data_IF_803648579925
#
_entry.id   IF_803648579925
#
_cell.length_a   1.000
_cell.length_b   1.000
_cell.length_c   1.000
_cell.angle_alpha   90.00
_cell.angle_beta   90.00
_cell.angle_gamma   90.00
#
_symmetry.space_group_name_H-M   'P 1'
#
loop_
_entity.id
_entity.type
_entity.pdbx_description
1 polymer ?
#
# COMPACT_ATOMS: atom_id res chain seq x y z
N UNK A 1 -14.85 -32.04 43.10
CA UNK A 1 -15.65 -30.91 43.47
C UNK A 1 -15.59 -29.70 42.49
N UNK A 2 -15.79 -29.48 41.81
CA UNK A 2 -15.78 -28.44 40.72
C UNK A 2 -16.76 -27.52 41.10
N UNK A 3 -15.74 -26.13 41.48
CA UNK A 3 -16.88 -25.48 42.08
C UNK A 3 -16.49 -24.28 40.55
N UNK A 4 -17.10 -24.50 39.61
CA UNK A 4 -17.76 -23.84 38.27
C UNK A 4 -18.81 -23.00 38.59
N UNK A 5 -18.55 -22.12 39.41
CA UNK A 5 -20.45 -21.36 39.26
C UNK A 5 -19.70 -20.59 38.41
N UNK A 6 -21.49 -20.47 37.46
CA UNK A 6 -21.42 -19.98 36.11
C UNK A 6 -21.39 -18.52 36.90
N UNK A 7 -20.42 -17.59 35.96
CA UNK A 7 -20.43 -15.60 35.88
C UNK A 7 -21.93 -15.39 35.13
N UNK A 8 -22.57 -14.63 36.43
CA UNK A 8 -23.74 -14.15 36.16
C UNK A 8 -23.79 -13.25 35.07
N UNK A 9 -24.83 -13.03 34.03
CA UNK A 9 -25.09 -12.54 33.39
C UNK A 9 -25.10 -10.40 34.10
N UNK A 10 -23.78 -10.22 33.81
CA UNK A 10 -23.66 -8.87 34.44
C UNK A 10 -21.83 -8.44 34.37
N UNK A 11 -21.38 -9.38 34.45
CA UNK A 11 -19.53 -9.64 34.74
C UNK A 11 -18.76 -8.64 33.55
N UNK A 12 -20.11 -8.09 32.45
CA UNK A 12 -18.97 -7.87 31.48
C UNK A 12 -18.94 -6.26 30.86
N UNK A 13 -19.00 -5.60 31.82
CA UNK A 13 -19.11 -4.25 31.82
C UNK A 13 -18.60 -3.17 33.11
N UNK A 14 -17.66 -3.22 33.17
CA UNK A 14 -16.65 -2.36 34.11
C UNK A 14 -16.05 -1.72 32.90
N UNK A 15 -16.21 -0.61 32.74
CA UNK A 15 -16.05 0.32 31.89
C UNK A 15 -14.22 0.27 31.76
N UNK A 16 -14.02 1.03 30.52
CA UNK A 16 -11.89 0.72 30.25
C UNK A 16 -11.72 1.84 31.29
N UNK A 17 -12.13 2.31 32.02
CA UNK A 17 -11.47 3.46 32.48
C UNK A 17 -12.16 3.79 34.11
N UNK A 18 -11.28 4.47 34.77
CA UNK A 18 -12.13 4.90 36.38
C UNK A 18 -12.87 5.65 36.11
N UNK A 19 -14.77 5.90 36.16
CA UNK A 19 -15.30 6.64 36.27
C UNK A 19 -15.35 8.03 36.72
N UNK A 20 -14.51 7.92 38.59
CA UNK A 20 -14.82 8.97 39.04
C UNK A 20 -13.27 9.90 38.91
N UNK A 21 -12.14 8.99 38.34
CA UNK A 21 -11.35 9.93 37.44
C UNK A 21 -11.77 10.68 36.01
N UNK A 22 -12.36 10.81 35.34
CA UNK A 22 -13.11 10.85 34.37
C UNK A 22 -13.94 12.30 34.66
N UNK A 23 -14.67 11.89 35.58
CA UNK A 23 -15.37 13.06 36.26
C UNK A 23 -15.24 13.85 36.78
N UNK A 24 -14.04 14.03 37.60
CA UNK A 24 -12.56 15.24 38.14
C UNK A 24 -12.14 15.36 37.04
N UNK A 25 -12.02 15.10 36.04
CA UNK A 25 -11.41 15.38 34.73
C UNK A 25 -12.05 16.43 33.80
N UNK A 26 -13.27 15.92 33.78
CA UNK A 26 -14.50 16.54 33.18
C UNK A 26 -14.57 18.14 33.77
N UNK A 27 -14.86 18.05 34.68
CA UNK A 27 -15.59 18.80 35.65
C UNK A 27 -14.04 20.29 35.94
N UNK A 28 -12.76 19.59 35.83
CA UNK A 28 -11.71 20.35 35.90
C UNK A 28 -11.76 21.28 34.39
N UNK A 29 -11.72 20.18 32.97
CA UNK A 29 -11.99 20.97 31.92
C UNK A 29 -12.93 22.17 31.77
N UNK A 30 -13.94 21.64 31.99
CA UNK A 30 -15.28 22.75 32.62
C UNK A 30 -14.87 24.17 33.05
N UNK A 31 -14.35 24.20 33.71
CA UNK A 31 -14.07 25.30 34.06
C UNK A 31 -12.42 26.26 33.85
N UNK A 32 -12.04 25.07 33.23
CA UNK A 32 -10.69 26.01 32.08
C UNK A 32 -11.25 26.45 31.34
N UNK A 33 -11.90 26.10 30.30
CA UNK A 33 -12.75 26.18 29.22
C UNK A 33 -13.71 27.75 28.99
N UNK A 34 -14.42 27.54 30.39
CA UNK A 34 -15.28 28.49 30.84
C UNK A 34 -14.37 29.48 31.14
N UNK A 35 -13.54 29.63 32.14
CA UNK A 35 -12.17 31.10 32.32
C UNK A 35 -11.59 31.00 31.05
N UNK A 36 -11.45 30.16 29.91
CA UNK A 36 -11.06 30.39 28.69
C UNK A 36 -11.89 31.46 27.92
N UNK A 37 -13.06 31.09 27.97
CA UNK A 37 -14.09 31.28 26.92
C UNK A 37 -14.23 33.36 27.49
N UNK A 38 -14.42 33.53 28.72
CA UNK A 38 -14.43 34.69 29.21
C UNK A 38 -13.17 35.55 28.83
N UNK A 39 -12.12 35.26 28.87
CA UNK A 39 -10.44 35.53 28.56
C UNK A 39 -10.60 36.09 26.65
N UNK A 40 -11.35 34.89 26.19
CA UNK A 40 -11.66 35.17 24.49
C UNK A 40 -12.53 36.56 24.49
N UNK A 41 -13.58 36.16 24.97
CA UNK A 41 -14.49 37.39 24.95
C UNK A 41 -14.00 38.90 24.75
N UNK A 42 -12.54 39.20 25.86
CA UNK A 42 -12.02 40.29 25.49
C UNK A 42 -11.72 40.85 24.65
N UNK A 43 -11.02 39.54 23.42
CA UNK A 43 -10.63 39.83 22.43
C UNK A 43 -9.36 40.28 22.42
N UNK A 44 -8.61 41.28 23.00
CA UNK A 44 -7.99 41.83 23.24
C UNK A 44 -7.30 42.14 24.80
N UNK A 45 -5.79 41.97 24.80
CA UNK A 45 -5.52 42.30 25.96
C UNK A 45 -4.33 43.40 25.79
N UNK A 46 -4.53 44.48 26.98
CA UNK A 46 -4.35 46.01 27.56
C UNK A 46 -2.98 46.02 28.43
N UNK A 47 -3.50 45.16 29.38
CA UNK A 47 -2.23 45.35 30.68
C UNK A 47 -1.67 44.26 30.97
N UNK A 48 0.23 44.91 31.13
CA UNK A 48 1.04 43.54 31.48
C UNK A 48 0.25 42.36 32.71
N UNK A 49 -1.17 42.83 33.79
CA UNK A 49 -1.24 41.88 34.42
C UNK A 49 -2.12 41.31 34.09
N UNK A 50 -3.20 41.67 32.76
CA UNK A 50 -3.98 40.47 32.42
C UNK A 50 -2.91 39.71 31.40
N UNK A 51 -2.22 40.33 30.54
CA UNK A 51 -1.11 39.67 29.88
C UNK A 51 -0.68 38.30 31.08
N UNK A 52 0.16 38.26 32.63
CA UNK A 52 0.00 37.23 33.24
C UNK A 52 -0.91 36.49 33.88
N UNK A 53 -2.08 36.97 33.90
CA UNK A 53 -2.99 36.36 34.50
C UNK A 53 -3.47 35.00 33.08
N UNK A 54 -3.23 35.59 31.87
CA UNK A 54 -3.62 34.59 30.63
C UNK A 54 -2.85 33.56 30.89
N UNK A 55 -0.85 33.95 30.84
CA UNK A 55 -0.15 32.96 30.82
C UNK A 55 -0.13 32.08 32.29
N UNK A 56 -0.54 32.35 33.54
CA UNK A 56 -1.28 31.74 34.21
C UNK A 56 -1.97 30.40 33.97
N UNK A 57 -3.49 31.06 33.26
CA UNK A 57 -4.24 30.57 32.56
C UNK A 57 -3.88 29.33 31.65
N UNK A 58 -2.88 29.48 31.01
CA UNK A 58 -2.53 28.65 29.75
C UNK A 58 -1.56 27.84 30.52
N UNK A 59 -1.08 27.87 31.45
CA UNK A 59 -0.14 26.83 32.08
C UNK A 59 -1.04 25.64 32.74
N UNK A 60 -1.91 26.55 33.73
CA UNK A 60 -3.25 25.76 33.99
C UNK A 60 -3.93 24.77 32.88
N UNK A 61 -4.38 25.17 32.02
CA UNK A 61 -4.90 25.00 30.81
C UNK A 61 -3.80 23.33 30.06
N UNK A 62 -2.42 23.84 30.01
CA UNK A 62 -1.37 22.63 30.04
C UNK A 62 -1.21 21.95 30.92
N UNK A 63 -1.28 21.67 32.14
CA UNK A 63 -1.47 20.76 33.12
C UNK A 63 -2.19 20.07 33.08
N UNK A 64 -3.65 20.28 33.00
CA UNK A 64 -4.95 19.92 32.39
C UNK A 64 -5.03 18.67 31.83
N UNK A 65 -4.55 19.49 30.58
CA UNK A 65 -3.96 18.63 29.49
C UNK A 65 -2.93 17.03 29.89
N UNK A 66 -2.28 17.54 29.92
CA UNK A 66 -1.08 16.49 30.87
C UNK A 66 -1.73 15.25 31.57
N UNK A 67 -2.52 15.97 32.48
CA UNK A 67 -3.22 14.55 33.44
C UNK A 67 -4.47 14.34 32.73
N UNK A 68 -4.80 14.86 31.85
CA UNK A 68 -6.06 14.18 31.37
C UNK A 68 -5.44 12.94 30.09
N UNK A 69 -4.29 13.66 29.28
CA UNK A 69 -3.91 12.78 28.55
C UNK A 69 -2.95 11.25 29.11
N UNK A 70 -2.66 11.63 30.65
CA UNK A 70 -1.73 10.24 31.43
C UNK A 70 -2.79 9.87 31.73
N UNK A 71 -3.93 9.81 32.34
CA UNK A 71 -4.92 8.96 32.79
C UNK A 71 -5.84 8.03 31.65
N UNK A 72 -5.72 8.80 30.18
CA UNK A 72 -6.23 7.99 29.17
C UNK A 72 -5.02 7.03 28.70
N UNK A 73 -3.97 7.55 28.89
CA UNK A 73 -2.51 6.33 28.40
C UNK A 73 -2.31 5.28 29.05
N UNK A 74 -2.95 5.71 31.11
CA UNK A 74 -2.98 4.39 32.45
C UNK A 74 -4.37 3.44 31.79
N UNK A 75 -5.47 4.07 31.80
CA UNK A 75 -6.61 3.51 31.15
C UNK A 75 -6.12 2.34 30.37
N UNK A 76 -5.61 2.52 29.09
CA UNK A 76 -5.68 1.82 27.64
C UNK A 76 -4.16 1.18 28.14
N UNK A 77 -3.14 1.61 28.81
CA UNK A 77 -2.06 0.67 28.72
C UNK A 77 -2.35 -1.05 28.94
N UNK A 78 -3.35 -1.14 29.74
CA UNK A 78 -3.54 -2.70 30.42
C UNK A 78 -4.43 -3.50 28.76
N UNK A 79 -4.86 -3.00 28.03
CA UNK A 79 -5.30 -3.28 27.04
C UNK A 79 -4.40 -3.20 25.69
N UNK A 80 -3.56 -2.56 25.28
CA UNK A 80 -2.46 -2.67 24.68
C UNK A 80 -1.65 -3.65 24.79
N UNK A 81 -1.00 -4.16 26.13
CA UNK A 81 -0.08 -5.07 26.42
C UNK A 81 -1.14 -6.29 26.46
N UNK A 82 -2.33 -6.75 26.89
CA UNK A 82 -3.46 -7.18 26.62
C UNK A 82 -3.63 -7.74 24.94
N UNK A 83 -3.82 -6.88 23.95
CA UNK A 83 -3.44 -6.73 22.90
C UNK A 83 -2.25 -7.12 22.20
N UNK A 84 -0.53 -6.55 22.89
CA UNK A 84 0.11 -7.24 22.48
C UNK A 84 0.37 -8.85 22.96
N UNK A 85 -0.08 -9.35 23.83
CA UNK A 85 0.41 -10.99 24.24
C UNK A 85 -0.35 -11.52 23.35
N UNK A 86 -1.60 -11.10 23.04
CA UNK A 86 -2.48 -11.90 21.54
C UNK A 86 -1.76 -11.85 20.49
N UNK A 87 -1.52 -10.55 19.99
CA UNK A 87 -0.35 -10.78 18.41
C UNK A 87 0.75 -11.11 18.50
N UNK A 88 1.56 -11.79 20.21
CA UNK A 88 2.65 -12.02 20.01
C UNK A 88 2.84 -13.89 19.74
N UNK A 89 1.44 -14.02 20.85
CA UNK A 89 0.80 -15.78 20.77
C UNK A 89 0.55 -16.35 19.58
N UNK A 90 -0.29 -14.93 18.77
CA UNK A 90 -0.51 -15.35 16.83
C UNK A 90 0.86 -15.87 16.30
N UNK A 91 1.51 -14.66 16.60
CA UNK A 91 2.58 -14.66 15.49
C UNK A 91 3.39 -15.53 15.42
N UNK A 92 3.28 -16.98 16.61
CA UNK A 92 3.93 -18.01 16.85
C UNK A 92 3.21 -18.80 15.72
N UNK A 93 1.71 -18.82 15.80
CA UNK A 93 0.84 -19.55 15.12
C UNK A 93 1.06 -19.48 13.22
N UNK A 94 1.04 -17.98 13.37
CA UNK A 94 1.01 -17.01 11.70
C UNK A 94 2.05 -17.36 11.29
N UNK A 95 3.10 -17.18 11.83
CA UNK A 95 4.32 -17.32 11.06
C UNK A 95 4.88 -18.23 10.52
N UNK A 96 4.69 -19.50 10.92
CA UNK A 96 5.08 -21.02 10.43
C UNK A 96 4.05 -20.96 9.30
N UNK A 97 2.80 -21.10 9.38
CA UNK A 97 2.08 -20.84 8.47
C UNK A 97 1.84 -20.26 7.01
N UNK A 98 2.89 -18.67 7.33
CA UNK A 98 2.69 -17.79 6.31
C UNK A 98 4.06 -18.56 5.32
N UNK A 99 5.46 -18.64 6.19
CA UNK A 99 6.70 -19.09 5.67
C UNK A 99 5.90 -20.36 4.79
N UNK A 100 5.04 -21.57 5.20
CA UNK A 100 5.05 -22.88 4.93
C UNK A 100 4.10 -22.36 3.44
N UNK A 101 2.74 -21.42 3.52
CA UNK A 101 2.25 -20.91 2.57
C UNK A 101 3.29 -20.32 1.30
N UNK A 102 4.07 -19.15 1.60
CA UNK A 102 5.50 -18.77 1.09
C UNK A 102 6.39 -20.37 -0.14
N UNK A 103 6.61 -21.05 0.88
CA UNK A 103 7.85 -22.32 0.34
C UNK A 103 6.91 -23.01 -0.67
N UNK A 104 5.36 -23.52 -0.33
CA UNK A 104 4.36 -23.99 -1.30
C UNK A 104 3.81 -23.27 -2.59
N UNK A 105 3.60 -22.37 -2.12
CA UNK A 105 3.89 -21.07 -3.82
C UNK A 105 5.31 -21.09 -4.67
N UNK A 106 6.42 -20.95 -3.63
CA UNK A 106 7.43 -21.39 -4.74
C UNK A 106 7.39 -22.70 -5.29
N UNK A 107 7.01 -23.61 -4.42
CA UNK A 107 7.02 -24.69 -5.10
C UNK A 107 6.16 -25.30 -6.75
N UNK A 108 4.63 -24.19 -6.01
CA UNK A 108 3.66 -24.39 -7.44
C UNK A 108 4.49 -23.33 -8.78
N UNK A 109 5.09 -22.26 -8.24
CA UNK A 109 6.10 -21.36 -9.10
C UNK A 109 6.96 -22.12 -9.99
N UNK A 110 7.92 -22.63 -9.26
CA UNK A 110 8.83 -23.45 -10.05
C UNK A 110 7.81 -24.22 -11.31
N UNK A 111 6.65 -24.97 -10.80
CA UNK A 111 5.96 -26.28 -11.63
C UNK A 111 5.63 -25.41 -13.25
N UNK A 112 4.68 -24.61 -12.51
CA UNK A 112 3.93 -23.20 -13.27
C UNK A 112 5.20 -23.13 -14.57
N UNK A 113 6.40 -22.91 -14.26
CA UNK A 113 7.60 -22.23 -14.99
C UNK A 113 7.72 -23.27 -15.93
N UNK A 114 8.27 -24.58 -15.26
CA UNK A 114 8.88 -25.60 -15.84
C UNK A 114 7.57 -25.59 -17.39
N UNK A 115 6.19 -25.82 -16.88
CA UNK A 115 5.26 -26.07 -17.36
C UNK A 115 5.21 -24.50 -18.79
N UNK A 116 5.30 -23.57 -18.26
CA UNK A 116 5.61 -22.47 -19.39
C UNK A 116 6.68 -22.55 -20.72
N UNK A 117 7.72 -23.32 -19.72
CA UNK A 117 9.18 -23.62 -20.83
C UNK A 117 8.73 -24.45 -21.56
N UNK A 118 7.88 -25.64 -21.44
CA UNK A 118 7.48 -26.54 -22.31
C UNK A 118 6.57 -25.92 -23.42
N UNK A 119 5.51 -25.63 -22.50
CA UNK A 119 4.62 -25.15 -23.40
C UNK A 119 5.69 -24.00 -24.66
N UNK A 120 6.33 -22.92 -24.40
CA UNK A 120 7.01 -22.44 -25.07
C UNK A 120 7.51 -22.93 -26.42
N UNK A 121 8.02 -24.02 -25.56
CA UNK A 121 8.88 -24.91 -26.64
C UNK A 121 8.57 -25.78 -27.94
N UNK A 122 6.38 -26.02 -27.64
CA UNK A 122 6.13 -26.45 -28.32
C UNK A 122 5.68 -25.67 -29.16
N UNK A 123 5.17 -24.43 -28.60
CA UNK A 123 4.46 -23.09 -28.96
C UNK A 123 5.88 -22.90 -30.17
N UNK A 124 7.21 -23.11 -30.11
CA UNK A 124 8.40 -22.47 -31.16
C UNK A 124 8.17 -23.80 -32.45
N UNK A 125 8.09 -24.55 -32.17
CA UNK A 125 8.19 -25.35 -32.92
C UNK A 125 6.81 -25.73 -33.71
N UNK A 126 5.47 -25.54 -33.06
CA UNK A 126 4.04 -24.73 -34.01
C UNK A 126 4.47 -23.65 -34.79
N UNK A 127 5.37 -22.56 -34.44
CA UNK A 127 5.60 -21.81 -34.98
C UNK A 127 6.16 -21.28 -36.18
N UNK A 128 7.36 -22.12 -36.23
CA UNK A 128 8.39 -22.91 -36.77
C UNK A 128 7.56 -23.34 -38.28
N UNK A 129 6.83 -24.13 -37.76
CA UNK A 129 5.61 -25.10 -38.89
C UNK A 129 5.21 -24.00 -39.54
N UNK A 130 4.48 -23.59 -39.32
CA UNK A 130 3.35 -22.10 -39.45
C UNK A 130 4.24 -21.06 -40.96
N UNK A 131 5.23 -20.97 -39.83
CA UNK A 131 6.35 -20.16 -41.00
C UNK A 131 6.78 -21.02 -42.40
N UNK A 132 7.06 -22.44 -42.35
CA UNK A 132 6.84 -23.17 -43.24
C UNK A 132 5.80 -23.53 -44.22
N UNK A 133 4.74 -23.88 -43.42
CA UNK A 133 3.47 -23.40 -44.38
C UNK A 133 2.77 -22.23 -45.13
N UNK A 134 3.44 -20.98 -44.57
CA UNK A 134 3.13 -19.62 -44.88
C UNK A 134 4.05 -19.63 -46.09
N UNK A 135 5.40 -20.02 -46.17
CA UNK A 135 6.44 -20.04 -47.50
C UNK A 135 6.26 -20.79 -48.27
N UNK A 136 5.42 -21.85 -48.13
CA UNK A 136 5.36 -22.93 -49.34
C UNK A 136 3.84 -21.90 -50.14
N UNK A 137 3.22 -22.31 -49.01
CA UNK A 137 1.43 -21.25 -49.79
C UNK A 137 2.03 -19.94 -50.93
N UNK A 138 3.07 -19.04 -50.26
CA UNK A 138 3.15 -17.92 -50.91
C UNK A 138 4.20 -18.91 -51.82
N UNK A 139 4.67 -19.66 -51.72
CA UNK A 139 5.69 -20.17 -53.47
C UNK A 139 4.15 -20.87 -54.26
N UNK A 140 3.48 -21.46 -54.16
CA UNK A 140 2.42 -22.03 -54.85
C UNK A 140 1.54 -21.04 -55.46
N UNK A 141 1.15 -19.87 -53.95
CA UNK A 141 0.61 -18.64 -55.03
C UNK A 141 1.14 -18.46 -56.31
N UNK A 142 2.62 -18.07 -55.81
CA UNK A 142 3.43 -17.18 -57.02
C UNK A 142 3.34 -17.95 -58.39
N UNK A 143 3.37 -19.43 -58.50
CA UNK A 143 3.27 -20.40 -59.22
C UNK A 143 2.48 -20.37 -59.88
N UNK A 144 1.11 -20.44 -59.42
CA UNK A 144 -0.38 -20.19 -59.63
C UNK A 144 -0.82 -18.71 -60.55
N UNK A 145 -0.11 -17.69 -59.69
CA UNK A 145 -0.41 -16.86 -60.42
C UNK A 145 1.02 -16.78 -62.09
N UNK A 146 1.87 -17.06 -61.84
CA UNK A 146 2.64 -17.40 -63.07
C UNK A 146 2.39 -17.77 -63.77
N UNK A 147 1.46 -19.03 -63.85
CA UNK A 147 1.09 -20.23 -64.81
C UNK A 147 -0.76 -19.02 -65.29
N UNK A 148 -1.23 -18.74 -64.64
CA UNK A 148 -2.42 -18.33 -64.76
C UNK A 148 -3.68 -19.64 -64.86
N UNK A 149 -3.43 -20.32 -64.30
CA UNK A 149 -4.27 -21.70 -63.61
C UNK A 149 -4.83 -21.41 -62.73
N UNK A 150 -6.55 -21.13 -63.03
CA UNK A 150 -7.82 -20.67 -61.97
C UNK A 150 -7.67 -21.54 -60.98
N UNK A 151 -7.61 -22.81 -61.13
CA UNK A 151 -7.84 -23.94 -60.20
C UNK A 151 -6.76 -24.00 -59.34
N UNK A 152 -5.45 -23.96 -59.80
CA UNK A 152 -4.38 -23.72 -58.86
C UNK A 152 -4.49 -22.19 -58.18
N UNK A 153 -4.81 -21.64 -58.32
CA UNK A 153 -5.54 -20.14 -57.53
C UNK A 153 -6.43 -20.27 -56.36
N UNK A 154 -7.40 -21.43 -56.76
CA UNK A 154 -8.37 -21.78 -55.92
C UNK A 154 -7.86 -22.49 -54.67
N UNK A 155 -6.99 -23.19 -55.11
CA UNK A 155 -5.87 -24.10 -54.41
C UNK A 155 -4.88 -23.11 -53.32
N UNK A 156 -4.38 -22.47 -54.28
CA UNK A 156 -3.56 -21.73 -53.67
C UNK A 156 -3.77 -20.67 -52.87
N UNK A 157 -5.43 -20.14 -52.81
CA UNK A 157 -6.21 -19.66 -51.76
C UNK A 157 -6.44 -20.22 -50.60
N UNK A 158 -6.58 -21.62 -50.64
CA UNK A 158 -7.54 -22.30 -49.53
C UNK A 158 -6.53 -22.76 -48.54
N UNK A 159 -4.98 -22.57 -49.27
CA UNK A 159 -4.04 -23.57 -48.37
C UNK A 159 -2.91 -21.87 -47.74
N UNK A 160 -3.48 -20.58 -48.36
CA UNK A 160 -3.24 -19.62 -47.68
C UNK A 160 -3.70 -19.05 -46.41
N UNK A 161 -5.11 -19.72 -46.59
CA UNK A 161 -6.07 -19.21 -45.73
C UNK A 161 -6.26 -20.27 -44.32
N UNK A 162 -5.37 -21.63 -44.67
CA UNK A 162 -4.43 -22.77 -43.76
C UNK A 162 -3.50 -22.19 -42.81
N UNK A 163 -2.80 -21.95 -43.79
CA UNK A 163 -1.48 -21.47 -43.00
C UNK A 163 -2.07 -20.30 -41.90
N UNK A 164 -2.76 -19.02 -42.53
CA UNK A 164 -3.07 -17.77 -41.70
C UNK A 164 -3.90 -18.41 -40.40
N UNK A 165 -4.71 -19.53 -40.64
CA UNK A 165 -5.46 -19.85 -39.00
C UNK A 165 -4.29 -20.61 -38.13
N UNK A 166 -3.23 -21.53 -38.84
CA UNK A 166 -1.86 -22.04 -37.81
C UNK A 166 -1.19 -20.79 -37.44
N UNK A 167 -0.76 -19.64 -38.26
CA UNK A 167 -0.21 -18.58 -37.63
C UNK A 167 -0.90 -18.14 -36.32
N UNK A 168 -1.93 -17.76 -37.10
CA UNK A 168 -3.13 -17.41 -35.68
C UNK A 168 -3.37 -17.70 -34.30
N UNK A 169 -3.13 -19.01 -34.52
CA UNK A 169 -3.43 -20.16 -33.48
C UNK A 169 -1.94 -20.29 -32.79
N UNK A 170 -0.91 -20.22 -33.88
CA UNK A 170 0.66 -20.56 -33.03
C UNK A 170 0.92 -19.36 -32.23
N UNK A 171 0.66 -17.58 -32.82
CA UNK A 171 0.39 -16.27 -32.23
C UNK A 171 0.00 -16.22 -30.67
N UNK A 172 -1.08 -17.18 -30.40
CA UNK A 172 -1.54 -16.98 -28.61
C UNK A 172 -0.84 -16.91 -27.83
N UNK A 173 -0.41 -16.00 -26.80
CA UNK A 173 0.02 -16.48 -25.69
C UNK A 173 -0.13 -17.58 -24.98
N UNK A 174 1.09 -18.22 -24.34
CA UNK A 174 1.32 -18.70 -23.49
C UNK A 174 0.50 -18.33 -22.11
N UNK A 175 -0.45 -19.30 -21.67
CA UNK A 175 -1.26 -19.34 -20.30
C UNK A 175 -0.93 -20.41 -19.33
N UNK A 176 -0.44 -21.00 -18.18
CA UNK A 176 0.00 -21.58 -17.40
C UNK A 176 -1.09 -21.32 -16.16
N UNK A 177 -2.04 -22.06 -15.95
CA UNK A 177 -2.57 -21.73 -14.54
C UNK A 177 -2.83 -23.09 -13.96
N UNK A 178 -3.29 -23.28 -12.64
CA UNK A 178 -3.06 -24.40 -11.89
C UNK A 178 -4.27 -24.59 -11.22
N UNK A 179 -5.47 -25.25 -11.76
CA UNK A 179 -6.95 -25.27 -10.89
C UNK A 179 -6.65 -26.32 -9.82
N UNK A 180 -7.39 -25.84 -8.86
CA UNK A 180 -7.50 -26.58 -7.54
C UNK A 180 -8.21 -28.06 -8.11
N UNK A 181 -7.81 -29.13 -7.68
CA UNK A 181 -8.20 -30.43 -8.38
C UNK A 181 -9.64 -30.80 -7.29
N UNK A 182 -9.70 -30.25 -5.75
CA UNK A 182 -10.79 -30.49 -5.21
C UNK A 182 -11.86 -29.65 -5.10
N UNK A 183 -11.77 -28.53 -5.86
CA UNK A 183 -12.85 -27.42 -6.41
C UNK A 183 -12.72 -26.23 -4.97
N UNK A 184 -12.09 -26.75 -3.83
CA UNK A 184 -12.19 -26.18 -2.33
C UNK A 184 -11.09 -24.49 -2.57
N UNK A 185 -10.06 -24.90 -3.84
CA UNK A 185 -8.89 -23.90 -3.80
C UNK A 185 -9.66 -22.64 -4.84
N UNK A 186 -8.64 -21.82 -5.41
CA UNK A 186 -9.00 -20.42 -6.23
C UNK A 186 -7.75 -21.23 -7.02
N UNK A 187 -8.10 -21.00 -8.33
CA UNK A 187 -7.23 -21.16 -9.64
C UNK A 187 -5.66 -20.16 -9.39
N UNK A 188 -4.62 -20.79 -9.41
CA UNK A 188 -3.64 -20.30 -9.16
C UNK A 188 -3.10 -19.61 -10.32
N UNK A 189 -2.65 -18.31 -10.74
CA UNK A 189 -2.11 -17.83 -11.92
C UNK A 189 -1.02 -17.19 -11.53
N UNK A 190 0.43 -17.11 -12.25
CA UNK A 190 1.52 -16.17 -12.56
C UNK A 190 1.31 -14.35 -12.63
N UNK A 191 2.28 -14.07 -11.59
CA UNK A 191 1.51 -12.37 -11.94
C UNK A 191 3.14 -11.61 -11.90
N UNK A 192 2.99 -10.50 -12.75
CA UNK A 192 3.99 -9.92 -13.01
C UNK A 192 3.94 -8.58 -11.98
N UNK A 193 4.88 -8.69 -11.06
CA UNK A 193 5.12 -7.55 -10.40
C UNK A 193 6.21 -6.73 -10.76
N UNK A 194 6.12 -5.45 -10.77
CA UNK A 194 6.98 -4.66 -11.35
C UNK A 194 7.93 -3.89 -9.97
N UNK A 195 9.49 -4.35 -10.00
CA UNK A 195 10.41 -3.56 -8.92
C UNK A 195 11.12 -2.37 -9.48
N UNK A 196 10.89 -1.34 -9.04
CA UNK A 196 12.10 -0.45 -9.76
C UNK A 196 13.19 0.08 -8.73
N UNK A 197 14.44 0.27 -9.32
CA UNK A 197 15.45 0.69 -8.69
C UNK A 197 15.81 1.51 -9.30
N UNK A 198 16.49 2.81 -8.56
CA UNK A 198 17.15 3.87 -9.52
C UNK A 198 18.35 3.56 -9.29
N UNK A 199 18.92 3.33 -10.78
CA UNK A 199 20.27 3.16 -11.51
C UNK A 199 20.68 4.92 -11.43
N UNK A 200 19.90 5.84 -11.09
CA UNK A 200 20.88 7.60 -11.54
C UNK A 200 19.82 8.09 -11.31
N UNK A 201 20.61 8.12 -9.67
CA UNK A 201 18.81 9.13 -8.73
C UNK A 201 18.52 10.74 -9.39
N UNK A 202 19.47 11.41 -10.24
CA UNK A 202 19.41 12.62 -10.66
C UNK A 202 18.38 12.40 -11.80
N UNK A 203 18.73 11.27 -12.42
CA UNK A 203 17.63 11.20 -13.68
C UNK A 203 16.66 10.77 -13.37
N UNK A 204 15.88 9.81 -12.50
CA UNK A 204 14.56 9.71 -11.55
C UNK A 204 14.79 10.79 -11.24
N UNK A 205 14.92 11.99 -10.11
CA UNK A 205 14.69 12.98 -9.89
C UNK A 205 14.27 13.98 -10.84
N UNK A 206 14.59 13.87 -11.84
CA UNK A 206 14.05 15.01 -12.68
C UNK A 206 13.04 14.47 -13.61
N UNK A 207 12.86 13.25 -13.78
CA UNK A 207 11.71 12.64 -14.61
C UNK A 207 10.50 13.22 -13.41
N UNK A 208 10.28 12.57 -12.32
CA UNK A 208 9.44 12.86 -11.58
C UNK A 208 8.91 14.20 -10.56
N UNK A 209 10.12 15.31 -11.13
CA UNK A 209 9.83 16.25 -10.48
C UNK A 209 8.90 17.02 -11.69
N UNK A 210 9.07 16.94 -13.42
CA UNK A 210 8.70 17.07 -14.25
C UNK A 210 6.91 16.41 -14.43
N UNK A 211 6.82 15.72 -13.46
CA UNK A 211 5.89 14.47 -13.68
C UNK A 211 4.25 15.52 -13.26
N UNK A 212 3.53 15.66 -14.34
CA UNK A 212 2.07 15.83 -13.81
C UNK A 212 1.74 15.42 -12.09
N UNK A 213 1.20 14.30 -12.03
CA UNK A 213 0.92 13.87 -10.86
C UNK A 213 1.69 13.14 -9.94
N UNK A 214 3.31 13.21 -10.32
CA UNK A 214 4.31 13.03 -8.59
C UNK A 214 5.03 14.07 -8.58
N UNK A 215 5.26 15.16 -9.48
CA UNK A 215 6.00 16.43 -9.19
C UNK A 215 5.63 17.07 -7.79
N UNK A 216 4.30 17.48 -7.94
CA UNK A 216 3.89 18.08 -6.31
C UNK A 216 3.73 17.45 -5.62
N UNK A 217 3.88 15.77 -5.00
CA UNK A 217 3.69 14.93 -4.40
C UNK A 217 5.23 15.25 -3.66
N UNK A 218 6.11 15.15 -5.28
CA UNK A 218 7.63 15.75 -4.64
C UNK A 218 7.91 16.83 -4.01
N UNK A 219 7.36 17.60 -4.43
CA UNK A 219 7.81 19.20 -3.98
C UNK A 219 7.05 19.02 -2.54
N UNK A 220 6.18 18.74 -2.02
CA UNK A 220 5.48 19.19 -0.50
C UNK A 220 6.43 17.70 -0.11
N UNK A 221 6.76 16.88 -0.61
CA UNK A 221 7.81 15.94 0.63
C UNK A 221 9.10 16.87 0.79
N UNK A 222 9.70 17.46 -0.39
CA UNK A 222 10.87 18.39 0.16
C UNK A 222 10.64 19.18 1.03
N UNK A 223 9.62 20.28 0.63
CA UNK A 223 8.79 21.20 1.35
C UNK A 223 9.13 20.46 3.40
N UNK A 224 8.28 19.71 3.38
CA UNK A 224 8.11 19.30 4.83
C UNK A 224 9.49 18.80 5.23
N UNK A 225 10.88 17.98 4.58
CA UNK A 225 12.02 17.91 4.91
C UNK A 225 12.56 18.97 5.15
N UNK A 226 12.36 20.40 4.65
CA UNK A 226 13.49 21.37 4.52
C UNK A 226 12.74 22.12 5.90
N UNK A 227 11.67 22.25 6.25
CA UNK A 227 10.47 22.43 7.50
C UNK A 227 11.15 21.38 8.47
N UNK A 228 12.05 19.92 8.45
CA UNK A 228 11.92 19.67 9.70
C UNK A 228 13.09 19.71 9.74
N UNK A 229 14.18 20.30 8.80
CA UNK A 229 16.01 20.28 9.00
C UNK A 229 16.18 21.64 9.62
N UNK A 230 15.06 22.80 8.82
CA UNK A 230 14.78 24.20 9.64
C UNK A 230 14.75 24.25 11.41
N UNK A 231 14.08 23.43 11.61
CA UNK A 231 13.51 23.42 13.09
C UNK A 231 14.85 22.33 14.27
N UNK A 232 15.13 21.36 13.36
CA UNK A 232 16.42 20.82 13.86
C UNK A 232 17.45 21.65 14.48
N UNK A 233 17.95 20.94 16.15
CA UNK A 233 18.84 21.93 16.45
C UNK A 233 20.14 22.18 15.81
N UNK A 234 20.37 21.30 14.90
CA UNK A 234 21.68 20.84 13.72
C UNK A 234 21.66 21.27 12.46
N UNK A 235 20.30 21.84 12.56
CA UNK A 235 20.04 21.85 11.04
C UNK A 235 20.23 23.37 9.97
N UNK A 236 19.80 23.02 8.84
CA UNK A 236 20.95 24.17 8.01
C UNK A 236 19.92 25.48 7.71
N UNK A 237 20.39 26.36 8.16
CA UNK A 237 19.26 28.15 8.40
C UNK A 237 19.04 28.60 6.93
N UNK A 238 20.07 28.45 5.75
CA UNK A 238 19.28 28.45 4.54
C UNK A 238 19.63 27.12 3.76
N UNK A 239 18.92 26.69 2.91
CA UNK A 239 18.74 25.35 1.90
C UNK A 239 18.62 26.35 0.95
N UNK A 240 19.23 25.83 -0.57
CA UNK A 240 19.04 26.39 -1.51
C UNK A 240 17.98 26.05 -2.40
N UNK A 241 17.17 27.38 -3.02
CA UNK A 241 15.96 27.27 -3.84
C UNK A 241 14.73 27.06 -2.60
N UNK A 242 14.91 27.02 -1.62
CA UNK A 242 13.79 26.78 -0.18
C UNK A 242 13.96 28.66 0.29
N UNK A 243 12.70 28.90 0.22
CA UNK A 243 12.30 30.12 1.25
C UNK A 243 11.11 29.68 2.30
N UNK A 244 11.81 29.90 3.59
CA UNK A 244 11.29 30.45 4.90
C UNK A 244 10.38 31.56 4.95
N UNK A 245 9.10 31.28 5.80
CA UNK A 245 8.43 32.00 6.12
C UNK A 245 8.55 32.00 7.57
N UNK A 246 9.08 33.41 8.35
CA UNK A 246 8.95 32.99 10.30
C UNK A 246 7.22 33.81 10.49
N UNK A 247 6.74 32.27 10.77
CA UNK A 247 5.31 33.04 11.56
C UNK A 247 5.89 32.86 12.99
N UNK A 248 5.72 33.46 14.02
CA UNK A 248 5.74 33.84 15.18
C UNK A 248 3.95 33.63 16.10
N UNK A 249 3.64 32.36 16.52
CA UNK A 249 2.48 31.79 17.30
C UNK A 249 2.91 31.81 18.60
N UNK A 250 2.19 32.12 19.64
CA UNK A 250 2.30 31.85 21.03
C UNK A 250 2.68 30.39 21.64
N UNK A 251 3.86 30.35 21.86
CA UNK A 251 4.20 28.92 22.22
C UNK A 251 3.22 28.37 23.35
#
# INVERSE_FOLDING_TARGET
MDDQTPAGPGHNSQLPYDPDVVERLETRVRELADAGGAWLDLKTIETEEQAGKLADLIAQTRAAFKETDDARKAAKEPHVEAGKAVDTKFKTLLDPLENLGKSLKAMAAAYMDQKRIEEEKRKAADREEARRQQEEADRLRREAEARNDVIAQAQAEVAAKEAAKAAKAAAKPVKVNVASATGGGRTMAMRTNYRAEAENMNRAFSFFRDHAEHGPKLQEFIERMAEAERRSKDGAKEIPGIIFHEERTAA
#
